data_IF_944074789629
#
_entry.id   IF_944074789629
#
_cell.length_a   1.000
_cell.length_b   1.000
_cell.length_c   1.000
_cell.angle_alpha   90.00
_cell.angle_beta   90.00
_cell.angle_gamma   90.00
#
_symmetry.space_group_name_H-M   'P 1'
#
loop_
_entity.id
_entity.type
_entity.pdbx_description
1 polymer ?
#
# COMPACT_ATOMS: atom_id res chain seq x y z
N UNK A 1 50.92 -3.77 -14.21
CA UNK A 1 49.86 -4.47 -14.90
C UNK A 1 48.83 -5.08 -14.94
N UNK A 2 49.26 -6.27 -14.59
CA UNK A 2 48.05 -7.41 -14.04
C UNK A 2 47.15 -7.33 -12.88
N UNK A 3 47.26 -6.16 -12.29
CA UNK A 3 46.25 -5.90 -11.56
C UNK A 3 45.03 -5.37 -11.96
N UNK A 4 45.83 -4.37 -12.68
CA UNK A 4 44.87 -3.00 -13.63
C UNK A 4 44.27 -3.88 -14.83
N UNK A 5 44.63 -5.03 -15.22
CA UNK A 5 43.37 -5.44 -15.98
C UNK A 5 42.80 -6.74 -15.73
N UNK A 6 43.21 -7.16 -14.43
CA UNK A 6 42.38 -7.77 -13.41
C UNK A 6 40.69 -6.71 -13.31
N UNK A 7 40.99 -5.43 -12.74
CA UNK A 7 40.48 -4.53 -12.64
C UNK A 7 39.26 -4.04 -13.56
N UNK A 8 39.93 -4.16 -14.90
CA UNK A 8 38.98 -3.72 -16.24
C UNK A 8 38.40 -5.19 -16.85
N UNK A 9 38.63 -5.53 -16.63
CA UNK A 9 37.39 -7.25 -16.68
C UNK A 9 36.91 -7.73 -15.77
N UNK A 10 36.85 -7.15 -14.38
CA UNK A 10 35.59 -6.82 -13.61
C UNK A 10 34.31 -6.40 -13.57
N UNK A 11 34.74 -4.81 -14.62
CA UNK A 11 34.03 -3.37 -14.54
C UNK A 11 33.34 -4.18 -16.06
N UNK A 12 33.81 -5.00 -16.63
CA UNK A 12 33.39 -5.22 -18.37
C UNK A 12 31.88 -6.29 -17.87
N UNK A 13 32.09 -7.61 -16.99
CA UNK A 13 30.94 -8.17 -16.86
C UNK A 13 30.08 -7.74 -16.06
N UNK A 14 29.48 -6.23 -15.86
CA UNK A 14 28.49 -5.98 -15.55
C UNK A 14 27.67 -5.28 -16.65
N UNK A 15 28.00 -5.62 -18.11
CA UNK A 15 27.57 -4.65 -18.71
C UNK A 15 26.29 -5.55 -19.68
N UNK A 16 26.79 -6.91 -19.47
CA UNK A 16 25.97 -8.09 -20.13
C UNK A 16 25.00 -8.71 -19.20
N UNK A 17 24.49 -8.04 -18.00
CA UNK A 17 23.57 -8.21 -17.24
C UNK A 17 21.98 -8.53 -17.80
N UNK A 18 21.56 -8.49 -19.27
CA UNK A 18 20.36 -8.16 -19.62
C UNK A 18 19.83 -9.36 -19.90
N UNK A 19 18.53 -9.56 -19.62
CA UNK A 19 17.55 -10.71 -19.20
C UNK A 19 17.44 -10.73 -20.62
N UNK A 20 17.26 -12.18 -21.17
CA UNK A 20 16.73 -12.34 -22.46
C UNK A 20 15.32 -13.10 -22.48
N UNK A 21 14.14 -12.10 -22.31
CA UNK A 21 12.46 -12.54 -22.28
C UNK A 21 11.96 -11.04 -21.63
N UNK A 22 10.46 -11.45 -21.73
CA UNK A 22 10.02 -10.41 -21.58
C UNK A 22 9.99 -10.37 -19.64
N UNK A 23 9.52 -9.22 -19.32
CA UNK A 23 9.67 -9.16 -17.80
C UNK A 23 8.13 -8.70 -17.89
N UNK A 24 8.00 -10.10 -17.29
CA UNK A 24 6.91 -10.24 -16.25
C UNK A 24 6.32 -9.74 -15.04
N UNK A 25 5.66 -8.80 -14.95
CA UNK A 25 5.29 -8.47 -13.61
C UNK A 25 4.21 -8.96 -13.12
N UNK A 26 3.69 -9.93 -11.67
CA UNK A 26 3.02 -10.55 -11.28
C UNK A 26 1.76 -9.65 -10.69
N UNK A 27 0.85 -10.18 -11.34
CA UNK A 27 -0.59 -9.49 -11.05
C UNK A 27 -0.42 -9.81 -9.69
N UNK A 28 -0.45 -9.15 -8.33
CA UNK A 28 -1.01 -9.19 -6.76
C UNK A 28 -2.29 -8.73 -6.43
N UNK A 29 -3.12 -9.35 -6.59
CA UNK A 29 -4.67 -8.96 -6.29
C UNK A 29 -4.57 -8.85 -4.65
N UNK A 30 -4.65 -7.71 -4.21
CA UNK A 30 -5.12 -7.59 -2.78
C UNK A 30 -6.42 -6.91 -2.22
N UNK A 31 -6.68 -8.26 -2.02
CA UNK A 31 -8.11 -8.58 -1.05
C UNK A 31 -8.31 -8.01 -0.14
N UNK A 32 -9.91 -7.07 -0.21
CA UNK A 32 -10.31 -6.97 0.88
C UNK A 32 -11.40 -7.86 1.56
N UNK A 33 -11.63 -7.59 2.99
CA UNK A 33 -12.89 -8.27 3.84
C UNK A 33 -13.95 -7.84 3.90
N UNK A 34 -15.05 -8.37 2.97
CA UNK A 34 -16.26 -8.27 2.81
C UNK A 34 -17.17 -7.73 4.27
N UNK A 35 -17.64 -7.10 4.15
CA UNK A 35 -18.30 -6.85 6.21
C UNK A 35 -19.54 -5.85 6.00
N UNK A 36 -20.05 -5.07 7.16
CA UNK A 36 -20.42 -4.06 7.67
C UNK A 36 -19.56 -3.19 7.16
N UNK A 37 -20.18 -2.17 6.73
CA UNK A 37 -19.08 -0.51 6.35
C UNK A 37 -18.26 -0.78 4.93
N UNK A 38 -18.22 -2.16 4.54
CA UNK A 38 -17.48 -2.23 3.12
C UNK A 38 -17.57 -1.50 1.97
N UNK A 39 -18.88 -0.86 2.10
CA UNK A 39 -19.28 0.07 0.81
C UNK A 39 -18.85 1.22 0.98
N UNK A 40 -18.91 1.59 2.65
CA UNK A 40 -18.13 2.99 2.66
C UNK A 40 -16.86 2.93 1.87
N UNK A 41 -16.32 1.52 2.35
CA UNK A 41 -14.63 1.78 1.69
C UNK A 41 -14.65 1.67 0.20
N UNK A 42 -15.16 0.70 -0.38
CA UNK A 42 -15.26 0.43 -1.54
C UNK A 42 -16.20 1.55 -2.36
N UNK A 43 -16.71 3.04 -2.02
CA UNK A 43 -17.35 3.74 -2.45
C UNK A 43 -15.98 5.14 -2.13
N UNK A 44 -15.46 4.96 -0.77
CA UNK A 44 -14.81 6.07 -0.58
C UNK A 44 -12.77 5.99 -0.96
N UNK A 45 -12.55 4.97 -0.89
CA UNK A 45 -11.45 4.37 -0.34
C UNK A 45 -10.20 3.94 -1.97
N UNK A 46 -11.33 3.45 -2.89
CA UNK A 46 -10.71 3.49 -4.00
C UNK A 46 -10.32 4.57 -5.08
N UNK A 47 -10.88 5.38 -4.77
CA UNK A 47 -11.05 6.28 -5.88
C UNK A 47 -9.48 6.95 -6.80
N UNK A 48 -8.65 6.93 -5.51
CA UNK A 48 -7.06 7.34 -5.84
C UNK A 48 -6.02 6.10 -5.81
N UNK A 49 -6.36 5.33 -5.29
CA UNK A 49 -5.27 4.29 -4.89
C UNK A 49 -5.71 2.67 -4.60
N UNK A 50 -5.23 1.39 -5.07
CA UNK A 50 -5.49 0.45 -4.28
C UNK A 50 -5.66 -0.07 -3.39
N UNK A 51 -6.55 -1.14 -2.72
CA UNK A 51 -6.50 -1.68 -1.36
C UNK A 51 -5.25 -2.25 -0.74
N UNK A 52 -4.68 -2.26 -1.95
CA UNK A 52 -3.08 -3.04 -1.38
C UNK A 52 -2.30 -1.97 -0.48
N UNK A 53 -2.38 -0.45 -1.34
CA UNK A 53 -1.98 0.39 -0.31
C UNK A 53 -2.56 0.79 0.87
N UNK A 54 -3.60 0.85 1.05
CA UNK A 54 -4.08 0.87 2.36
C UNK A 54 -4.12 0.07 3.86
N UNK A 55 -4.05 -1.60 3.08
CA UNK A 55 -3.75 -2.71 3.91
C UNK A 55 -2.61 -3.23 4.33
N UNK A 56 -1.67 -2.53 3.25
CA UNK A 56 0.41 -3.03 3.61
C UNK A 56 0.72 -1.85 4.89
N UNK A 57 -0.15 -1.72 5.80
CA UNK A 57 0.54 -1.02 6.94
C UNK A 57 0.27 -2.14 7.91
N UNK A 58 -0.02 -3.22 7.84
CA UNK A 58 -0.14 -4.13 8.82
C UNK A 58 -1.18 -4.13 10.02
N UNK A 59 -1.88 -4.61 10.99
CA UNK A 59 -2.60 -4.36 11.65
C UNK A 59 -2.30 -3.48 12.83
N UNK A 60 -3.17 -2.15 13.18
CA UNK A 60 -2.84 -1.03 13.66
C UNK A 60 -3.91 -0.73 14.78
N UNK A 61 -4.00 0.50 15.45
CA UNK A 61 -4.92 0.94 16.63
C UNK A 61 -6.02 1.74 15.55
N UNK A 62 -6.95 1.92 16.54
CA UNK A 62 -7.72 2.63 15.99
C UNK A 62 -7.64 4.15 15.69
N UNK A 63 -7.03 4.74 16.46
CA UNK A 63 -6.03 6.09 16.47
C UNK A 63 -5.52 6.41 15.03
N UNK A 64 -4.64 5.38 14.99
CA UNK A 64 -4.21 5.22 13.30
C UNK A 64 -4.79 5.13 12.31
N UNK A 65 -5.95 4.19 12.18
CA UNK A 65 -6.66 4.19 11.04
C UNK A 65 -7.66 5.88 11.05
N UNK A 66 -8.23 6.21 12.01
CA UNK A 66 -8.57 7.46 12.24
C UNK A 66 -7.84 8.40 11.16
N UNK A 67 -6.38 8.46 12.24
CA UNK A 67 -5.71 9.64 11.54
C UNK A 67 -5.31 9.76 9.61
N UNK A 68 -5.36 7.86 9.48
CA UNK A 68 -4.98 7.91 7.75
C UNK A 68 -6.60 8.32 7.36
N UNK A 69 -7.49 7.66 7.72
CA UNK A 69 -9.04 8.51 7.11
C UNK A 69 -8.89 10.20 6.83
N UNK A 70 -8.30 10.26 8.47
CA UNK A 70 -8.43 12.37 8.33
C UNK A 70 -7.51 12.65 7.20
N UNK A 71 -6.25 12.31 7.02
CA UNK A 71 -4.88 12.60 6.14
C UNK A 71 -5.57 12.55 4.81
N UNK A 72 -6.62 11.38 4.45
CA UNK A 72 -7.52 11.43 3.21
C UNK A 72 -8.27 12.70 2.85
N UNK A 73 -8.97 12.86 3.84
CA UNK A 73 -10.08 14.15 3.59
C UNK A 73 -9.05 14.99 4.02
N UNK A 74 -8.53 15.54 4.78
CA UNK A 74 -7.56 16.76 4.85
C UNK A 74 -6.43 17.38 3.94
N UNK A 75 -5.61 16.50 3.82
CA UNK A 75 -4.47 16.24 2.65
C UNK A 75 -4.53 16.22 1.34
N UNK A 76 -4.94 15.40 1.25
CA UNK A 76 -5.54 14.57 0.22
C UNK A 76 -7.17 15.33 -0.79
N UNK A 77 -7.71 15.89 0.14
CA UNK A 77 -8.77 16.67 -0.14
C UNK A 77 -9.82 15.55 -1.09
N UNK A 78 -9.70 14.14 -0.08
CA UNK A 78 -11.11 13.06 -0.22
C UNK A 78 -12.18 13.28 -0.42
N UNK A 79 -13.28 13.71 -1.11
CA UNK A 79 -14.70 13.79 -0.65
C UNK A 79 -15.13 12.65 0.51
N UNK A 80 -14.96 12.56 1.50
CA UNK A 80 -15.28 11.57 2.06
C UNK A 80 -16.30 12.47 3.06
N UNK A 81 -17.48 11.88 3.52
CA UNK A 81 -18.06 12.60 4.65
C UNK A 81 -18.07 12.48 5.99
N UNK A 82 -18.46 13.04 7.02
CA UNK A 82 -18.13 12.69 8.37
C UNK A 82 -18.45 11.43 9.10
N UNK A 83 -19.50 11.10 8.81
CA UNK A 83 -20.58 10.14 8.29
C UNK A 83 -19.53 8.97 8.46
N UNK A 84 -19.36 8.83 6.87
CA UNK A 84 -18.66 7.20 6.00
C UNK A 84 -16.78 7.57 6.77
N UNK A 85 -16.52 8.56 6.92
CA UNK A 85 -14.90 9.07 7.90
C UNK A 85 -14.95 7.96 8.68
N UNK A 86 -16.20 7.75 9.72
CA UNK A 86 -16.43 7.36 11.05
C UNK A 86 -16.49 5.19 10.76
N UNK A 87 -17.44 5.19 9.97
CA UNK A 87 -17.75 3.85 9.26
C UNK A 87 -16.37 2.81 8.74
N UNK A 88 -15.76 4.27 7.71
CA UNK A 88 -14.48 3.63 7.27
C UNK A 88 -13.41 3.42 8.49
N UNK A 89 -13.24 3.97 9.25
CA UNK A 89 -12.45 3.82 10.62
C UNK A 89 -12.58 2.73 11.27
N UNK A 90 -13.96 1.94 11.99
CA UNK A 90 -14.22 0.85 12.28
C UNK A 90 -14.21 -0.33 11.49
N UNK A 91 -14.67 0.03 10.47
CA UNK A 91 -14.58 -1.09 9.17
C UNK A 91 -12.68 -1.32 9.30
N UNK A 92 -11.74 -0.50 9.55
CA UNK A 92 -10.67 -0.40 9.33
C UNK A 92 -9.76 -1.09 10.77
N UNK A 93 -10.56 -0.39 11.65
CA UNK A 93 -9.89 -1.19 12.81
C UNK A 93 -10.80 -2.78 13.41
N UNK A 94 -11.58 -2.74 13.12
CA UNK A 94 -12.55 -4.17 13.04
C UNK A 94 -11.44 -5.33 12.42
N UNK A 95 -11.42 -5.14 10.61
CA UNK A 95 -10.81 -6.02 10.00
C UNK A 95 -9.54 -5.96 9.93
N UNK A 96 -8.89 -5.01 10.00
CA UNK A 96 -7.56 -4.71 9.86
C UNK A 96 -7.08 -3.78 11.20
N UNK A 97 -7.30 -3.98 12.20
CA UNK A 97 -7.01 -3.37 13.61
C UNK A 97 -5.87 -4.63 14.68
N UNK A 98 -5.28 -3.84 15.25
CA UNK A 98 -4.34 -4.74 16.57
C UNK A 98 -5.06 -5.23 17.63
N UNK A 99 -6.58 -4.66 17.64
CA UNK A 99 -7.24 -4.62 18.73
C UNK A 99 -7.17 -3.46 20.27
N UNK A 100 -6.28 -2.52 19.65
CA UNK A 100 -6.06 -1.26 20.56
C UNK A 100 -6.54 -0.32 20.20
N UNK A 101 -7.35 0.62 20.66
CA UNK A 101 -7.70 1.87 20.76
C UNK A 101 -6.97 3.09 20.49
N UNK A 102 -5.71 2.85 20.97
CA UNK A 102 -4.78 3.88 20.96
C UNK A 102 -3.55 3.34 20.51
#
# INVERSE_FOLDING_TARGET
MKKILLLAVLSVGSLFAQVKGDVEVPYIAYEIKMGQGFDAIQANCLMCHSFGYMINQGPQSKEFWAKKVDKMITHFKAPITDEDAKICTEYLFEHYGNGKLK
#
